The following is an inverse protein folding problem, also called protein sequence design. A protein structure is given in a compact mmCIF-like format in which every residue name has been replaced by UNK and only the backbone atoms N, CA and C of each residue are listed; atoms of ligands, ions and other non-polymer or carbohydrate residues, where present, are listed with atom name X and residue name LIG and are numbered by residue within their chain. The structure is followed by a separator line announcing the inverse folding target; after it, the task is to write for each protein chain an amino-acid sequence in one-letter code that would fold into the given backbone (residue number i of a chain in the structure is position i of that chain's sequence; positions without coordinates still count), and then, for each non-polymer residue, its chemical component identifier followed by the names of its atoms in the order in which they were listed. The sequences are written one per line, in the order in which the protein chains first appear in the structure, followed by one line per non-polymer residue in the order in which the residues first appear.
data_IF_909428440312
#
_entry.id   IF_909428440312
#
_cell.length_a   1.000
_cell.length_b   1.000
_cell.length_c   1.000
_cell.angle_alpha   90.00
_cell.angle_beta   90.00
_cell.angle_gamma   90.00
#
_symmetry.space_group_name_H-M   'P 1'
#
loop_
_entity.id
_entity.type
_entity.pdbx_description
1 polymer ?
#
# COMPACT_ATOMS: atom_id res chain seq x y z
N UNK A 1 12.59 21.56 7.91
CA UNK A 1 11.54 20.39 8.10
C UNK A 1 11.22 19.69 6.59
N UNK A 2 12.09 18.75 6.42
CA UNK A 2 12.14 17.57 5.17
C UNK A 2 10.48 17.34 5.16
N UNK A 3 10.32 17.54 4.01
CA UNK A 3 8.80 17.06 3.54
C UNK A 3 9.08 15.64 3.56
N UNK A 4 8.85 14.84 4.20
CA UNK A 4 8.73 13.11 4.14
C UNK A 4 8.01 13.09 2.99
N UNK A 5 7.87 12.23 2.39
CA UNK A 5 6.92 12.08 1.32
C UNK A 5 5.95 10.95 1.48
N UNK A 6 4.66 10.94 0.89
CA UNK A 6 3.55 10.07 1.91
C UNK A 6 3.82 8.66 1.78
N UNK A 7 4.14 7.95 2.81
CA UNK A 7 4.13 6.65 3.20
C UNK A 7 3.11 5.71 2.51
N UNK A 8 3.75 4.42 1.88
CA UNK A 8 3.20 3.47 0.64
C UNK A 8 3.77 2.21 1.16
N UNK A 9 2.60 1.45 1.64
CA UNK A 9 2.94 0.28 2.35
C UNK A 9 2.32 -1.36 1.38
N UNK A 10 2.96 -1.91 0.67
CA UNK A 10 2.36 -2.96 -0.44
C UNK A 10 2.16 -3.96 1.50
N UNK A 11 1.00 -4.38 0.88
CA UNK A 11 0.23 -5.80 1.90
C UNK A 11 -0.25 -6.90 1.43
N UNK A 12 -0.24 -8.12 1.81
CA UNK A 12 -0.77 -9.11 2.30
C UNK A 12 -1.88 -8.80 3.05
N UNK A 13 -3.17 -9.23 2.58
CA UNK A 13 -4.25 -9.33 3.81
C UNK A 13 -4.52 -10.83 3.32
N UNK A 14 -4.05 -11.45 4.42
CA UNK A 14 -5.05 -13.28 4.59
C UNK A 14 -6.26 -13.14 5.20
N UNK A 15 -7.24 -13.92 4.42
CA UNK A 15 -8.77 -13.97 4.72
C UNK A 15 -9.45 -15.66 4.49
N UNK A 16 -10.59 -15.69 5.53
CA UNK A 16 -11.26 -16.71 5.07
C UNK A 16 -11.83 -17.00 3.98
N UNK A 17 -11.61 -18.24 3.61
CA UNK A 17 -11.80 -18.64 2.03
C UNK A 17 -12.98 -18.14 1.67
N UNK A 18 -13.98 -18.36 2.13
CA UNK A 18 -15.40 -17.99 2.21
C UNK A 18 -16.05 -16.73 2.03
N UNK A 19 -15.14 -15.93 2.63
CA UNK A 19 -15.47 -14.48 2.63
C UNK A 19 -14.37 -13.75 1.87
N UNK A 20 -13.69 -13.91 1.25
CA UNK A 20 -12.49 -13.30 0.19
C UNK A 20 -13.04 -12.48 -0.47
N UNK A 21 -14.43 -12.80 -1.07
CA UNK A 21 -15.03 -11.24 -2.26
C UNK A 21 -15.71 -10.19 -1.32
N UNK A 22 -16.01 -10.66 -0.33
CA UNK A 22 -17.05 -9.67 0.78
C UNK A 22 -15.76 -8.78 0.96
N UNK A 23 -15.11 -9.44 1.56
CA UNK A 23 -13.59 -8.97 2.31
C UNK A 23 -12.99 -7.93 0.93
N UNK A 24 -12.73 -8.55 0.05
CA UNK A 24 -12.48 -7.50 -1.14
C UNK A 24 -13.23 -6.30 -1.47
N UNK A 25 -14.61 -6.65 -1.70
CA UNK A 25 -15.53 -5.58 -2.05
C UNK A 25 -15.26 -4.48 -0.97
N UNK A 26 -15.27 -4.71 -0.11
CA UNK A 26 -15.23 -4.13 1.92
C UNK A 26 -13.89 -3.05 1.29
N UNK A 27 -12.34 -4.04 1.42
CA UNK A 27 -11.59 -2.91 0.98
C UNK A 27 -11.10 -1.80 -0.34
N UNK A 28 -12.22 -2.45 -1.76
CA UNK A 28 -12.54 -1.28 -2.63
C UNK A 28 -13.03 -0.07 -2.14
N UNK A 29 -13.68 0.41 -1.13
CA UNK A 29 -14.87 0.98 -0.75
C UNK A 29 -13.88 1.67 0.07
N UNK A 30 -12.54 1.27 0.56
CA UNK A 30 -11.44 2.57 1.29
C UNK A 30 -10.66 2.96 0.27
N UNK A 31 -10.37 4.49 0.02
CA UNK A 31 -9.95 5.19 -0.85
C UNK A 31 -8.45 5.20 -0.31
N UNK A 32 -7.80 5.05 0.61
CA UNK A 32 -6.85 4.74 0.98
C UNK A 32 -5.87 3.60 0.88
N UNK A 33 -6.60 2.63 -0.13
CA UNK A 33 -6.86 1.57 -0.29
C UNK A 33 -7.06 1.02 -1.83
N UNK A 34 -5.87 0.83 -2.58
CA UNK A 34 -5.88 -0.02 -4.08
C UNK A 34 -5.47 -1.65 -3.89
N UNK A 35 -6.39 -2.71 -4.48
CA UNK A 35 -6.52 -3.73 -4.32
C UNK A 35 -6.30 -4.18 -5.63
N UNK A 36 -5.49 -5.76 -6.00
CA UNK A 36 -4.83 -6.40 -6.97
C UNK A 36 -6.01 -7.68 -7.22
N UNK A 37 -7.05 -7.70 -6.64
CA UNK A 37 -7.43 -9.23 -6.66
C UNK A 37 -7.17 -10.00 -5.81
N UNK A 38 -8.22 -11.23 -5.80
CA UNK A 38 -7.83 -12.70 -4.65
C UNK A 38 -6.63 -13.62 -5.18
N UNK A 39 -5.40 -13.89 -4.59
CA UNK A 39 -4.70 -14.73 -4.72
C UNK A 39 -4.88 -16.46 -4.22
N UNK A 40 -4.74 -17.29 -4.32
CA UNK A 40 -5.33 -18.71 -3.99
C UNK A 40 -6.54 -18.74 -3.04
N UNK A 41 -7.13 -18.03 -3.40
CA UNK A 41 -8.81 -17.69 -2.68
C UNK A 41 -8.63 -17.27 -1.28
N UNK A 42 -7.71 -16.91 -0.79
CA UNK A 42 -7.36 -16.46 0.84
C UNK A 42 -6.51 -15.54 0.64
N UNK A 43 -5.72 -14.74 -0.09
CA UNK A 43 -4.80 -13.79 -0.22
C UNK A 43 -5.45 -12.58 -0.97
N UNK A 44 -5.39 -11.39 -0.48
CA UNK A 44 -5.72 -10.04 -1.36
C UNK A 44 -4.45 -9.37 -0.94
N UNK A 45 -3.94 -8.80 -2.59
CA UNK A 45 -2.76 -7.92 -2.80
C UNK A 45 -3.40 -6.71 -2.41
N UNK A 46 -2.69 -6.14 -1.86
CA UNK A 46 -3.08 -4.31 -1.85
C UNK A 46 -2.14 -3.33 -1.20
N UNK A 47 -2.07 -2.37 -1.26
CA UNK A 47 -1.79 -1.15 -1.83
C UNK A 47 -1.98 -0.29 -0.19
N UNK A 48 -1.14 0.30 0.04
CA UNK A 48 -1.94 1.27 1.43
C UNK A 48 -1.04 2.16 1.60
N UNK A 49 -2.21 3.78 0.92
CA UNK A 49 -1.26 4.93 0.90
C UNK A 49 -1.71 5.60 2.33
N UNK A 50 -1.16 6.67 2.90
CA UNK A 50 -1.39 7.54 4.08
C UNK A 50 -0.54 8.58 4.31
N UNK A 51 -0.93 9.74 4.92
CA UNK A 51 -0.08 10.22 5.45
C UNK A 51 1.17 10.70 6.05
N UNK A 52 1.48 9.37 6.96
CA UNK A 52 2.17 9.06 8.04
C UNK A 52 1.73 7.43 8.17
N UNK A 53 3.41 6.89 8.84
CA UNK A 53 3.33 5.67 9.24
C UNK A 53 2.31 5.57 10.43
N UNK A 54 1.69 6.24 11.07
CA UNK A 54 0.56 5.99 12.23
C UNK A 54 -0.65 5.70 11.10
N UNK A 55 -0.91 6.90 10.52
CA UNK A 55 -2.16 6.63 9.29
C UNK A 55 -1.88 5.67 8.68
N UNK A 56 -0.83 4.96 8.19
CA UNK A 56 -0.89 2.98 7.95
C UNK A 56 -1.11 2.38 8.83
N UNK A 57 -0.67 2.48 10.12
CA UNK A 57 -1.26 1.44 11.06
C UNK A 57 -2.86 1.84 11.74
N UNK A 58 -3.26 2.86 11.34
CA UNK A 58 -4.74 3.18 11.64
C UNK A 58 -5.70 2.31 10.13
N UNK A 59 -4.83 2.24 9.28
CA UNK A 59 -5.65 2.01 7.94
C UNK A 59 -5.34 0.65 8.01
N UNK A 60 -4.54 -0.19 8.61
CA UNK A 60 -4.50 -1.53 8.61
C UNK A 60 -5.16 -2.29 9.89
N UNK A 61 -5.12 -1.16 11.04
CA UNK A 61 -6.41 -1.93 12.57
C UNK A 61 -7.98 -1.50 11.56
N UNK A 62 -8.33 -1.02 10.74
CA UNK A 62 -9.33 -0.91 10.28
C UNK A 62 -9.67 -2.24 9.14
N UNK A 63 -8.60 -2.29 8.44
CA UNK A 63 -8.66 -3.64 7.54
C UNK A 63 -8.55 -4.72 8.44
N UNK A 64 -7.98 -4.72 9.75
CA UNK A 64 -7.88 -5.97 10.51
C UNK A 64 -9.43 -6.12 11.13
N UNK A 65 -10.14 -5.36 11.53
CA UNK A 65 -11.21 -5.40 12.01
C UNK A 65 -12.67 -5.57 11.04
N UNK A 66 -12.28 -5.68 9.87
CA UNK A 66 -13.49 -6.43 8.71
C UNK A 66 -13.45 -7.76 9.62
N UNK A 67 -14.96 -8.19 8.91
CA UNK A 67 -15.14 -9.55 9.15
C UNK A 67 -14.76 -10.32 8.39
N UNK A 68 -13.91 -11.49 8.47
CA UNK A 68 -13.32 -12.84 7.46
C UNK A 68 -11.58 -11.90 7.14
N UNK A 69 -11.52 -11.35 7.81
CA UNK A 69 -9.85 -10.59 7.52
C UNK A 69 -8.80 -11.75 9.01
N UNK A 70 -7.50 -12.43 8.66
CA UNK A 70 -7.15 -13.53 9.48
C UNK A 70 -5.62 -12.83 9.20
N UNK A 71 -5.26 -11.14 9.38
CA UNK A 71 -4.56 -10.88 9.54
C UNK A 71 -4.12 -9.64 8.16
N UNK A 72 -3.33 -9.22 8.46
CA UNK A 72 -2.89 -8.15 7.54
C UNK A 72 -0.79 -8.34 7.57
N UNK A 73 -0.31 -8.45 6.87
CA UNK A 73 1.12 -8.62 6.39
C UNK A 73 1.75 -7.58 6.01
N UNK A 74 2.55 -6.73 6.10
CA UNK A 74 3.01 -5.48 5.47
C UNK A 74 4.39 -6.50 4.35
N UNK A 75 4.47 -6.24 3.41
CA UNK A 75 5.55 -7.10 2.42
C UNK A 75 6.94 -5.83 2.28
N UNK A 76 6.51 -4.70 2.18
CA UNK A 76 7.31 -3.43 1.90
C UNK A 76 6.55 -1.87 1.82
N UNK A 77 7.66 -1.47 2.59
CA UNK A 77 7.05 0.29 3.37
C UNK A 77 8.05 1.11 2.81
N UNK A 78 7.61 1.96 1.71
CA UNK A 78 8.37 2.85 1.30
C UNK A 78 7.73 4.13 1.62
N UNK A 79 8.47 5.16 1.18
CA UNK A 79 7.68 6.80 0.77
C UNK A 79 8.25 7.05 -0.38
N UNK A 80 6.59 7.74 -0.84
CA UNK A 80 6.99 8.46 -2.18
C UNK A 80 7.12 9.69 -2.16
N UNK A 81 8.68 9.68 -2.59
CA UNK A 81 9.70 11.02 -3.11
C UNK A 81 9.22 11.35 -4.25
N UNK A 82 8.83 12.57 -4.72
CA UNK A 82 8.22 13.32 -5.43
C UNK A 82 9.50 13.07 -6.49
N UNK A 83 9.61 12.88 -7.40
CA UNK A 83 11.01 12.55 -8.46
C UNK A 83 11.38 14.07 -8.65
N UNK A 84 12.49 13.68 -8.31
CA UNK A 84 13.30 15.64 -8.29
C UNK A 84 13.88 15.73 -9.93
N UNK A 85 13.21 16.23 -10.65
CA UNK A 85 13.53 16.60 -11.78
C UNK A 85 14.55 16.99 -12.09
N UNK A 86 15.57 17.47 -10.93
CA UNK A 86 17.19 17.91 -11.52
C UNK A 86 18.28 16.22 -11.66
N UNK A 87 17.50 15.81 -11.25
CA UNK A 87 18.34 14.00 -11.41
C UNK A 87 18.54 14.08 -12.35
N UNK A 88 17.64 13.73 -13.94
CA UNK A 88 17.95 13.78 -14.94
C UNK A 88 19.25 14.76 -15.75
N UNK A 89 18.71 15.77 -15.25
CA UNK A 89 19.44 16.89 -16.36
C UNK A 89 20.79 16.49 -15.82
N UNK A 90 21.53 16.56 -14.24
CA UNK A 90 22.54 16.04 -14.51
C UNK A 90 23.32 14.66 -15.08
N UNK A 91 22.10 13.76 -15.27
CA UNK A 91 23.09 12.49 -15.55
C UNK A 91 23.26 12.39 -16.75
N UNK A 92 22.17 13.66 -17.75
CA UNK A 92 22.57 13.67 -19.47
C UNK A 92 23.88 14.20 -19.49
N UNK A 93 24.38 15.67 -18.78
CA UNK A 93 25.57 15.78 -18.38
C UNK A 93 26.99 15.28 -18.31
N UNK A 94 27.02 14.61 -17.61
CA UNK A 94 27.72 13.30 -17.52
C UNK A 94 27.57 12.75 -18.70
N UNK A 95 27.11 12.61 -19.96
CA UNK A 95 27.04 11.50 -21.00
C UNK A 95 27.39 12.12 -21.74
N UNK A 96 27.51 13.35 -22.36
CA UNK A 96 28.14 14.39 -23.15
C UNK A 96 29.11 15.27 -22.84
N UNK A 97 29.95 14.96 -21.46
CA UNK A 97 31.41 15.42 -21.17
C UNK A 97 32.24 14.60 -21.34
#
# INVERSE_FOLDING_TARGET
MSEVGMPVAGVVVMVVEQKGDAVLSALEEMEEVTTYGIHKKNYIVAVLEGDSSRHLEEISGRIQAIDGVLGVFPAYVGFDEEEDPHSEAEAMQRVVS
#
